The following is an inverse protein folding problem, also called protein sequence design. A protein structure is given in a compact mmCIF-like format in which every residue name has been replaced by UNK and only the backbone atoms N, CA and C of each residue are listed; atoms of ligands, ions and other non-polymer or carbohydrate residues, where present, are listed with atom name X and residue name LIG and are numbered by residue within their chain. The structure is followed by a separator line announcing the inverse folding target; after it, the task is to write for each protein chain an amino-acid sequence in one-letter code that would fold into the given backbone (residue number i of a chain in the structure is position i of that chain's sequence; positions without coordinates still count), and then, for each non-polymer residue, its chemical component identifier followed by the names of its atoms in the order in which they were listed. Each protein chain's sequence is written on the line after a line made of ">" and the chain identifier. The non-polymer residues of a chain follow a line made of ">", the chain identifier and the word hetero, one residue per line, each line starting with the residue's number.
data_IF_386862654877
#
_entry.id   IF_386862654877
#
_cell.length_a   1.000
_cell.length_b   1.000
_cell.length_c   1.000
_cell.angle_alpha   90.00
_cell.angle_beta   90.00
_cell.angle_gamma   90.00
#
_symmetry.space_group_name_H-M   'P 1'
#
loop_
_entity.id
_entity.type
_entity.pdbx_description
1 polymer ?
#
# COMPACT_ATOMS: atom_id res chain seq x y z
N UNK A 1 -11.66 -2.80 -0.40
CA UNK A 1 -10.39 -2.99 0.15
C UNK A 1 -9.57 -3.96 -0.35
N UNK A 2 -8.66 -4.29 -0.59
CA UNK A 2 -7.98 -5.53 -1.09
C UNK A 2 -6.72 -6.03 -0.41
N UNK A 3 -5.92 -6.91 -0.32
CA UNK A 3 -5.03 -7.93 0.28
C UNK A 3 -4.68 -8.06 -1.04
N UNK A 4 -3.01 -7.70 -1.63
CA UNK A 4 -2.55 -8.89 -3.27
C UNK A 4 -1.09 -9.25 -2.88
N UNK A 5 -1.25 -10.50 -2.95
CA UNK A 5 0.01 -11.16 -3.08
C UNK A 5 0.97 -10.98 -4.01
N UNK A 6 1.81 -10.31 -3.47
CA UNK A 6 3.49 -9.65 -4.14
C UNK A 6 3.84 -11.22 -5.64
N UNK A 7 2.93 -10.86 -7.09
CA UNK A 7 3.68 -11.61 -7.63
C UNK A 7 4.99 -11.16 -8.11
N UNK A 8 5.49 -12.01 -9.33
CA UNK A 8 6.78 -12.05 -10.18
C UNK A 8 6.95 -10.56 -10.44
N UNK A 9 6.10 -9.60 -10.65
CA UNK A 9 6.07 -8.80 -11.62
C UNK A 9 5.32 -7.65 -10.60
N UNK A 10 5.93 -7.38 -8.80
CA UNK A 10 4.51 -6.69 -8.12
C UNK A 10 4.40 -5.09 -8.57
N UNK A 11 5.32 -4.62 -9.52
CA UNK A 11 5.03 -2.73 -9.87
C UNK A 11 4.15 -2.59 -10.66
N UNK A 12 3.67 -4.11 -11.41
CA UNK A 12 2.81 -3.68 -12.96
C UNK A 12 1.32 -3.96 -12.28
N UNK A 13 1.29 -5.04 -11.08
CA UNK A 13 0.29 -5.73 -10.35
C UNK A 13 -0.37 -4.67 -10.00
N UNK A 14 0.48 -3.61 -8.61
CA UNK A 14 0.07 -2.52 -8.27
C UNK A 14 -0.35 -1.00 -9.23
N UNK A 15 0.01 -1.12 -10.50
CA UNK A 15 -0.39 0.03 -11.35
C UNK A 15 -2.16 -0.48 -11.77
N UNK A 16 -1.54 -2.03 -12.76
CA UNK A 16 -3.20 -2.61 -12.72
C UNK A 16 -4.39 -2.27 -11.84
N UNK A 17 -3.91 -2.48 -10.64
CA UNK A 17 -4.76 -2.07 -9.27
C UNK A 17 -5.63 -0.82 -9.47
N UNK A 18 -4.31 0.11 -9.17
CA UNK A 18 -4.99 1.34 -9.11
C UNK A 18 -5.78 2.10 -10.27
N UNK A 19 -5.02 1.75 -11.37
CA UNK A 19 -5.76 2.27 -12.88
C UNK A 19 -7.21 1.76 -12.70
N UNK A 20 -7.69 0.19 -12.30
CA UNK A 20 -8.75 -0.59 -11.97
C UNK A 20 -9.87 0.25 -11.00
N UNK A 21 -8.85 0.25 -10.10
CA UNK A 21 -10.27 0.36 -8.64
C UNK A 21 -9.98 2.02 -7.69
N UNK A 22 -9.23 2.84 -8.43
CA UNK A 22 -8.62 4.17 -8.00
C UNK A 22 -8.48 5.04 -9.14
N UNK A 23 -9.10 4.78 -9.91
CA UNK A 23 -8.96 6.00 -11.79
C UNK A 23 -9.67 6.88 -10.89
N UNK A 24 -8.73 7.92 -10.76
CA UNK A 24 -9.36 9.64 -10.93
C UNK A 24 -9.25 10.24 -9.04
N UNK A 25 -8.76 9.30 -8.49
CA UNK A 25 -8.75 9.24 -6.81
C UNK A 25 -7.01 9.84 -6.75
N UNK A 26 -7.06 10.44 -5.68
CA UNK A 26 -5.28 10.50 -5.01
C UNK A 26 -5.37 9.83 -4.04
N UNK A 27 -4.01 8.65 -4.89
CA UNK A 27 -3.60 7.42 -4.31
C UNK A 27 -2.01 7.95 -3.36
N UNK A 28 -2.30 7.51 -2.22
CA UNK A 28 -0.49 7.78 -1.30
C UNK A 28 -0.07 5.93 -1.84
N UNK A 29 1.02 6.11 -2.52
CA UNK A 29 1.89 4.64 -2.48
C UNK A 29 2.75 4.42 -1.28
N UNK A 30 2.55 3.82 -0.26
CA UNK A 30 3.90 3.37 0.71
C UNK A 30 4.10 2.38 0.65
N UNK A 31 5.47 2.54 1.33
CA UNK A 31 6.63 1.83 1.34
C UNK A 31 7.30 0.92 2.13
N UNK A 32 8.39 0.86 2.11
CA UNK A 32 10.09 0.53 3.28
C UNK A 32 10.79 1.49 2.55
N UNK A 33 11.65 2.10 3.09
CA UNK A 33 13.16 2.55 1.86
C UNK A 33 13.86 1.75 1.04
N UNK A 34 13.86 2.16 -0.16
CA UNK A 34 14.44 1.42 -0.95
C UNK A 34 13.62 0.25 -1.43
N UNK A 35 12.54 0.02 -1.42
CA UNK A 35 11.74 -0.96 -1.70
C UNK A 35 10.59 -0.55 -2.82
N UNK A 36 10.33 0.50 -2.70
CA UNK A 36 10.01 1.21 -4.30
C UNK A 36 10.40 1.11 -5.30
N UNK A 37 9.72 0.52 -6.01
CA UNK A 37 10.66 1.13 -7.81
C UNK A 37 10.99 2.20 -8.45
N UNK A 38 12.16 2.23 -8.09
CA UNK A 38 12.46 4.10 -8.75
C UNK A 38 12.15 4.41 -9.80
N UNK A 39 11.09 3.87 -10.62
CA UNK A 39 10.44 3.72 -11.90
C UNK A 39 9.53 4.58 -12.30
N UNK A 40 8.89 4.53 -10.62
CA UNK A 40 7.15 5.26 -10.56
C UNK A 40 8.01 6.71 -10.58
N UNK A 41 7.48 7.33 -11.85
CA UNK A 41 7.49 8.30 -11.77
C UNK A 41 6.67 9.10 -11.20
N UNK A 42 6.35 10.41 -10.29
CA UNK A 42 5.20 11.02 -10.18
C UNK A 42 3.73 11.49 -10.97
N UNK A 43 2.94 10.55 -10.75
CA UNK A 43 1.52 11.00 -11.91
C UNK A 43 1.13 12.13 -10.53
N UNK A 44 0.34 13.33 -11.07
CA UNK A 44 -0.17 14.05 -9.70
C UNK A 44 -1.23 13.67 -9.39
N UNK A 45 -1.89 12.59 -9.62
CA UNK A 45 -2.50 11.57 -8.79
C UNK A 45 -2.24 10.48 -7.48
N UNK A 46 -1.17 10.38 -7.97
CA UNK A 46 -0.16 8.90 -7.40
C UNK A 46 1.08 9.40 -7.24
N UNK A 47 1.02 9.76 -5.37
CA UNK A 47 2.15 9.87 -4.63
C UNK A 47 3.12 8.98 -3.99
N UNK A 48 4.47 8.74 -4.02
CA UNK A 48 4.84 7.79 -3.54
C UNK A 48 5.63 7.93 -2.04
N UNK A 49 5.97 7.71 -0.99
CA UNK A 49 5.99 7.65 0.59
C UNK A 49 6.83 6.36 0.30
N UNK A 50 8.31 6.55 0.75
CA UNK A 50 8.88 6.05 1.21
C UNK A 50 9.19 5.82 3.09
N UNK A 51 8.23 6.05 3.65
CA UNK A 51 7.85 6.85 4.96
C UNK A 51 8.17 5.03 6.07
N UNK A 52 8.01 4.11 5.74
CA UNK A 52 8.33 2.84 6.51
C UNK A 52 9.62 2.33 6.64
N UNK A 53 10.17 1.68 7.84
CA UNK A 53 11.35 1.18 8.03
C UNK A 53 11.11 0.15 8.16
N UNK A 54 9.95 -0.82 7.93
CA UNK A 54 9.65 -2.25 8.26
C UNK A 54 9.90 -2.92 9.67
N UNK A 55 10.07 -2.03 10.92
CA UNK A 55 10.31 -2.85 11.70
C UNK A 55 8.78 -2.80 13.00
N UNK A 56 7.87 -1.87 12.73
CA UNK A 56 6.82 -1.87 13.12
C UNK A 56 5.66 -1.82 12.34
N UNK A 57 5.58 -1.94 11.23
CA UNK A 57 4.44 -1.55 9.98
C UNK A 57 3.02 -1.63 10.45
N UNK A 58 2.38 -2.09 11.35
CA UNK A 58 1.29 -1.77 11.71
C UNK A 58 1.19 -0.59 12.33
N UNK A 59 2.13 0.08 13.04
CA UNK A 59 2.22 1.30 14.18
C UNK A 59 2.50 2.42 12.98
N UNK A 60 3.72 2.29 11.82
CA UNK A 60 3.81 3.08 10.98
C UNK A 60 3.10 3.33 10.38
N UNK A 61 2.16 2.30 9.83
CA UNK A 61 0.83 2.59 8.66
C UNK A 61 -0.18 3.62 9.54
N UNK A 62 -0.36 2.86 10.11
CA UNK A 62 -1.97 3.45 11.73
C UNK A 62 -1.66 5.23 11.46
N UNK A 63 -0.23 5.63 11.95
CA UNK A 63 0.68 6.73 12.03
C UNK A 63 0.52 7.82 10.65
N UNK A 64 1.04 6.86 9.75
CA UNK A 64 1.14 7.25 8.26
C UNK A 64 -0.58 8.14 7.69
N UNK A 65 -1.58 6.70 8.12
CA UNK A 65 -2.90 6.79 7.54
C UNK A 65 -3.70 8.26 8.32
N UNK A 66 -3.21 8.11 9.73
CA UNK A 66 -3.78 9.20 10.67
C UNK A 66 -3.07 11.11 10.19
N UNK A 67 -2.06 10.45 9.68
CA UNK A 67 -1.45 11.82 9.15
C UNK A 67 -2.26 12.42 7.85
N UNK A 68 -2.28 11.76 6.94
CA UNK A 68 -2.44 11.84 5.57
C UNK A 68 -4.09 11.54 5.10
N UNK A 69 -5.00 10.69 5.83
CA UNK A 69 -6.47 10.20 5.68
C UNK A 69 -6.91 11.73 5.05
N UNK A 70 -6.89 12.53 5.21
CA UNK A 70 -7.51 13.94 4.53
C UNK A 70 -7.06 14.34 3.15
N UNK A 71 -6.22 13.88 2.62
CA UNK A 71 -5.10 14.42 1.79
C UNK A 71 -5.15 13.51 0.61
N UNK A 72 -5.86 12.28 0.80
CA UNK A 72 -6.07 10.95 0.17
C UNK A 72 -6.94 10.13 -0.30
N UNK A 73 -7.68 9.79 -0.69
CA UNK A 73 -8.87 8.70 -1.21
C UNK A 73 -8.25 7.46 -0.78
N UNK A 74 -7.41 6.97 -1.14
CA UNK A 74 -6.67 5.66 -0.99
C UNK A 74 -5.67 5.40 -0.84
N UNK A 75 -4.67 4.53 -0.29
CA UNK A 75 -3.69 3.79 0.04
C UNK A 75 -3.14 2.50 -0.09
N UNK A 76 -2.18 2.61 -0.80
CA UNK A 76 -1.26 1.34 -1.15
C UNK A 76 -0.35 1.31 -0.48
N UNK A 77 -0.22 -0.15 0.72
CA UNK A 77 0.93 -0.20 1.59
C UNK A 77 1.98 -1.09 0.34
N UNK A 78 2.78 -0.87 -0.22
CA UNK A 78 3.73 -1.90 -1.00
C UNK A 78 5.09 -2.43 0.18
N UNK A 79 4.17 -3.25 1.03
CA UNK A 79 4.89 -4.40 1.77
C UNK A 79 5.05 -5.34 1.46
N UNK A 80 5.74 -6.63 2.18
CA UNK A 80 6.00 -8.08 2.49
C UNK A 80 5.60 -7.93 4.33
N UNK A 81 4.40 -7.89 4.26
CA UNK A 81 3.93 -8.22 5.68
C UNK A 81 2.80 -10.21 5.44
N UNK A 82 2.50 -10.20 6.62
CA UNK A 82 2.20 -11.21 7.13
C UNK A 82 0.75 -10.70 6.49
N UNK A 83 -0.45 -11.30 6.48
CA UNK A 83 -2.07 -11.05 5.91
C UNK A 83 -2.77 -10.08 7.41
N UNK A 84 -2.05 -10.99 8.66
CA UNK A 84 -2.79 -10.51 10.15
C UNK A 84 -2.21 -8.74 10.15
N UNK A 85 -1.04 -8.18 9.64
CA UNK A 85 -0.88 -7.09 9.44
C UNK A 85 -1.36 -6.50 8.79
N UNK A 86 -1.63 -6.88 7.28
CA UNK A 86 -2.47 -6.14 6.25
C UNK A 86 -4.24 -6.14 6.97
N UNK A 87 -4.40 -7.06 7.51
CA UNK A 87 -6.01 -6.70 7.85
C UNK A 87 -5.92 -5.51 9.23
N UNK A 88 -4.86 -5.47 10.34
CA UNK A 88 -5.15 -4.28 10.86
C UNK A 88 -4.82 -3.03 10.38
N UNK A 89 -4.03 -2.98 8.64
CA UNK A 89 -3.88 -1.83 8.33
C UNK A 89 -5.35 -1.51 7.63
N UNK A 90 -5.81 -2.41 7.04
CA UNK A 90 -7.20 -1.96 6.23
C UNK A 90 -8.65 -1.60 7.39
N UNK A 91 -8.17 -2.45 8.74
CA UNK A 91 -9.15 -1.77 9.77
C UNK A 91 -8.68 -0.69 9.79
N UNK A 92 -8.04 -0.20 10.13
CA UNK A 92 -7.33 1.06 10.36
C UNK A 92 -7.54 2.19 9.33
N UNK A 93 -7.35 1.91 8.53
CA UNK A 93 -7.89 2.91 7.37
C UNK A 93 -9.46 2.75 7.18
N UNK A 94 -10.26 1.72 7.51
CA UNK A 94 -11.48 1.86 7.82
C UNK A 94 -12.27 2.68 8.19
N UNK A 95 -11.63 2.43 9.52
CA UNK A 95 -12.00 3.47 10.65
C UNK A 95 -12.02 5.59 10.15
N UNK A 96 -10.95 5.15 9.43
CA UNK A 96 -10.48 6.69 8.91
C UNK A 96 -11.32 7.21 7.99
N UNK A 97 -12.73 6.24 7.10
CA UNK A 97 -12.74 6.69 5.90
C UNK A 97 -11.77 6.34 5.13
N UNK A 98 -11.04 5.64 4.80
CA UNK A 98 -10.27 5.64 3.76
C UNK A 98 -9.91 4.42 2.99
N UNK A 99 -9.66 3.80 1.51
CA UNK A 99 -9.55 2.44 1.24
C UNK A 99 -8.21 2.12 1.32
N UNK A 100 -7.85 1.30 1.80
CA UNK A 100 -6.52 0.62 1.83
C UNK A 100 -6.28 -0.74 1.04
N UNK A 101 -5.51 -0.66 0.34
CA UNK A 101 -4.74 -1.76 -0.46
C UNK A 101 -3.18 -2.14 0.43
N UNK A 102 -3.02 -3.66 0.79
CA UNK A 102 -1.42 -4.18 1.26
C UNK A 102 -1.07 -5.34 0.57
N UNK A 103 -0.05 -4.96 0.00
CA UNK A 103 0.90 -6.03 -0.73
C UNK A 103 1.00 -7.41 0.49
N UNK A 104 1.03 -8.67 0.43
CA UNK A 104 1.48 -9.18 1.43
C UNK A 104 2.74 -10.22 0.79
N UNK A 105 2.91 -10.75 1.64
CA UNK A 105 4.42 -12.13 1.36
C UNK A 105 3.45 -12.96 0.57
N UNK A 106 4.00 -13.59 -1.08
CA UNK A 106 3.21 -14.23 -1.61
C UNK A 106 3.54 -15.83 -0.91
N UNK A 107 2.41 -16.37 -0.47
CA UNK A 107 2.51 -17.84 -0.39
C UNK A 107 3.09 -18.42 -1.38
N UNK A 108 4.73 -18.78 -1.17
CA UNK A 108 5.39 -20.02 -1.80
C UNK A 108 4.44 -21.06 -1.51
N UNK A 109 3.82 -21.34 -3.07
CA UNK A 109 3.35 -22.95 -3.16
C UNK A 109 4.04 -23.70 -2.73
N UNK A 110 4.00 -24.50 -1.88
CA UNK A 110 4.54 -25.86 -1.83
C UNK A 110 5.33 -26.41 -2.96
N UNK A 111 6.12 -26.63 -3.66
CA UNK A 111 6.02 -27.72 -4.72
C UNK A 111 6.02 -29.17 -4.50
#
# INVERSE_FOLDING_TARGET
>A
MFILEKKAEPTQQIWTHIKRHYQGEKVAVVGVEKQLPQTFLRNKQVIFYESLTGRSLVEEGKRFLDKFSKDYSAFVFYVDCPNEVAEQLIEAGRALGVRVTVTVKAKAKAA
#
